data_IF_358561145077
#
_entry.id   IF_358561145077
#
_cell.length_a   1.000
_cell.length_b   1.000
_cell.length_c   1.000
_cell.angle_alpha   90.00
_cell.angle_beta   90.00
_cell.angle_gamma   90.00
#
_symmetry.space_group_name_H-M   'P 1'
#
loop_
_entity.id
_entity.type
_entity.pdbx_description
1 polymer ?
#
# COMPACT_ATOMS: atom_id res chain seq x y z
N UNK A 1 -7.37 22.65 -16.77
CA UNK A 1 -7.16 20.89 -16.31
C UNK A 1 -8.12 21.17 -15.00
N UNK A 2 -7.75 22.03 -14.05
CA UNK A 2 -8.90 22.31 -13.03
C UNK A 2 -9.82 22.57 -12.82
N UNK A 3 -10.21 23.56 -14.05
CA UNK A 3 -11.19 23.95 -14.34
C UNK A 3 -13.13 23.26 -14.57
N UNK A 4 -12.37 21.78 -14.96
CA UNK A 4 -13.12 20.61 -15.26
C UNK A 4 -13.75 20.35 -13.82
N UNK A 5 -13.07 20.09 -12.62
CA UNK A 5 -13.04 19.48 -11.39
C UNK A 5 -14.65 20.41 -10.58
N UNK A 6 -15.48 19.75 -10.83
CA UNK A 6 -16.40 20.08 -9.41
C UNK A 6 -16.41 20.70 -8.00
N UNK A 7 -16.43 21.37 -7.14
CA UNK A 7 -16.47 21.45 -6.05
C UNK A 7 -16.76 19.99 -5.45
N UNK A 8 -18.17 19.56 -5.81
CA UNK A 8 -18.47 18.35 -5.46
C UNK A 8 -17.25 16.95 -5.49
N UNK A 9 -16.60 17.01 -6.98
CA UNK A 9 -15.49 15.78 -7.18
C UNK A 9 -14.21 16.07 -6.11
N UNK A 10 -14.03 17.92 -5.37
CA UNK A 10 -12.85 17.83 -4.83
C UNK A 10 -13.14 17.68 -3.61
N UNK A 11 -14.00 18.02 -3.64
CA UNK A 11 -14.63 17.26 -1.85
C UNK A 11 -14.80 15.71 -1.66
N UNK A 12 -15.11 14.93 -2.90
CA UNK A 12 -15.13 13.42 -2.55
C UNK A 12 -13.97 12.74 -2.72
N UNK A 13 -12.81 13.37 -3.39
CA UNK A 13 -11.82 13.12 -3.50
C UNK A 13 -10.62 13.49 -2.33
N UNK A 14 -10.69 14.82 -2.00
CA UNK A 14 -9.80 14.74 -0.24
C UNK A 14 -10.77 13.89 0.20
N UNK A 15 -12.17 13.84 0.75
CA UNK A 15 -12.58 12.74 1.77
C UNK A 15 -12.12 11.04 1.29
N UNK A 16 -12.16 10.81 0.20
CA UNK A 16 -11.55 9.41 -0.30
C UNK A 16 -9.91 9.72 0.19
N UNK A 17 -9.37 10.46 -0.25
CA UNK A 17 -7.86 10.47 0.28
C UNK A 17 -7.70 10.61 1.92
N UNK A 18 -8.19 11.18 2.73
CA UNK A 18 -8.39 11.04 4.21
C UNK A 18 -8.47 9.73 4.79
N UNK A 19 -9.63 9.00 3.86
CA UNK A 19 -9.76 7.61 4.64
C UNK A 19 -8.73 6.64 3.99
N UNK A 20 -8.02 7.01 2.72
CA UNK A 20 -7.08 6.13 2.14
C UNK A 20 -5.84 5.90 3.20
N UNK A 21 -5.58 7.49 3.50
CA UNK A 21 -4.42 7.82 4.69
C UNK A 21 -4.93 7.12 5.51
N UNK A 22 -6.08 6.91 6.17
CA UNK A 22 -6.54 6.60 7.66
C UNK A 22 -6.04 4.95 7.57
N UNK A 23 -6.86 4.47 6.68
CA UNK A 23 -7.08 2.76 6.43
C UNK A 23 -5.35 2.25 6.32
N UNK A 24 -4.92 2.88 5.09
CA UNK A 24 -3.33 2.36 4.67
C UNK A 24 -2.57 2.43 6.00
N UNK A 25 -2.24 3.61 6.36
CA UNK A 25 -1.41 3.70 8.26
C UNK A 25 -1.60 2.24 9.02
N UNK A 26 -2.74 1.99 8.82
CA UNK A 26 -3.02 0.96 9.84
C UNK A 26 -2.47 -1.06 9.32
N UNK A 27 -3.54 -0.95 7.92
CA UNK A 27 -3.41 -2.19 7.75
C UNK A 27 -2.95 -2.31 6.03
N UNK A 28 -2.25 -1.19 5.77
CA UNK A 28 -1.74 -1.33 4.05
C UNK A 28 -2.91 -1.45 3.63
N UNK A 29 -3.86 -0.38 3.36
CA UNK A 29 -4.76 -0.69 2.33
C UNK A 29 -5.80 0.57 1.22
N UNK A 30 -4.81 1.69 1.74
CA UNK A 30 -4.94 3.08 0.98
C UNK A 30 -5.54 2.99 -0.48
N UNK A 31 -4.53 2.07 -1.12
CA UNK A 31 -5.10 2.37 -2.52
C UNK A 31 -5.96 2.18 -2.64
N UNK A 32 -6.59 0.83 -2.51
CA UNK A 32 -8.17 0.62 -2.48
C UNK A 32 -8.97 1.51 -2.75
N UNK A 33 -9.29 2.43 -1.72
CA UNK A 33 -9.87 3.68 -2.01
C UNK A 33 -9.70 5.07 -2.78
N UNK A 34 -8.57 5.61 -2.30
CA UNK A 34 -7.65 6.82 -3.51
C UNK A 34 -7.71 6.30 -4.52
N UNK A 35 -7.38 5.00 -5.09
CA UNK A 35 -7.29 4.67 -6.41
C UNK A 35 -8.62 4.77 -7.71
N UNK A 36 -9.75 4.14 -7.30
CA UNK A 36 -11.14 4.02 -7.81
C UNK A 36 -11.67 5.33 -7.54
N UNK A 37 -11.46 6.32 -6.29
CA UNK A 37 -11.59 7.52 -6.12
C UNK A 37 -11.32 8.41 -7.48
N UNK A 38 -10.00 8.37 -7.54
CA UNK A 38 -9.30 8.96 -8.73
C UNK A 38 -10.34 8.62 -10.18
N UNK A 39 -10.36 7.45 -10.20
CA UNK A 39 -10.74 6.90 -11.39
C UNK A 39 -11.92 7.67 -11.56
N UNK A 40 -12.97 7.51 -11.18
CA UNK A 40 -13.97 8.20 -10.89
C UNK A 40 -14.38 9.59 -11.06
N UNK A 41 -13.43 10.38 -10.36
CA UNK A 41 -13.57 11.34 -10.34
C UNK A 41 -12.57 12.32 -11.86
N UNK A 42 -11.76 10.88 -12.34
CA UNK A 42 -10.87 12.00 -13.61
C UNK A 42 -11.29 10.99 -14.29
N UNK A 43 -12.47 10.42 -14.94
CA UNK A 43 -12.36 9.60 -16.13
C UNK A 43 -12.21 9.67 -17.21
N UNK A 44 -11.40 11.10 -17.80
CA UNK A 44 -11.15 11.21 -19.13
C UNK A 44 -9.74 11.26 -19.15
N UNK A 45 -9.00 11.09 -17.91
CA UNK A 45 -7.29 10.92 -17.57
C UNK A 45 -6.86 9.69 -17.75
N UNK A 46 -5.80 9.47 -18.36
CA UNK A 46 -5.07 8.02 -18.61
C UNK A 46 -4.68 7.76 -17.51
N UNK A 47 -5.00 6.07 -17.20
CA UNK A 47 -4.68 5.13 -15.94
C UNK A 47 -3.53 5.82 -15.28
N UNK A 48 -2.58 5.83 -16.29
CA UNK A 48 -1.04 6.22 -16.01
C UNK A 48 -0.74 7.33 -15.13
N UNK A 49 -1.82 8.25 -15.60
CA UNK A 49 -1.31 9.72 -14.68
C UNK A 49 -2.22 9.58 -13.34
N UNK A 50 -3.29 8.87 -13.66
CA UNK A 50 -4.31 8.52 -12.46
C UNK A 50 -3.36 7.76 -10.91
N UNK A 51 -2.56 6.47 -11.89
CA UNK A 51 -1.53 6.16 -10.79
C UNK A 51 -0.67 7.08 -10.07
N UNK A 52 0.22 7.75 -11.03
CA UNK A 52 1.44 8.67 -10.72
C UNK A 52 1.01 9.61 -9.37
N UNK A 53 -0.51 10.44 -9.89
CA UNK A 53 -1.04 11.41 -8.70
C UNK A 53 -1.12 10.54 -7.86
N UNK A 54 -1.99 9.37 -7.45
CA UNK A 54 -2.62 8.42 -6.36
C UNK A 54 -0.94 8.22 -5.99
N UNK A 55 0.06 7.99 -6.05
CA UNK A 55 1.34 8.15 -5.39
C UNK A 55 2.14 8.88 -4.72
N UNK A 56 1.90 10.07 -5.57
CA UNK A 56 2.23 11.07 -4.79
C UNK A 56 0.74 11.71 -4.03
N UNK A 57 -0.08 11.41 -4.06
CA UNK A 57 -0.85 11.45 -2.51
C UNK A 57 -0.71 10.78 -1.57
N UNK A 58 -0.03 9.43 -2.09
CA UNK A 58 -0.06 8.67 -0.97
C UNK A 58 1.49 8.54 -0.21
N UNK A 59 2.72 9.20 -0.61
CA UNK A 59 3.56 9.16 -0.16
C UNK A 59 3.84 9.74 1.04
N UNK A 60 3.01 10.90 1.29
CA UNK A 60 2.94 11.53 2.31
C UNK A 60 2.52 11.48 3.42
N UNK A 61 1.61 11.11 3.67
CA UNK A 61 0.50 9.91 4.45
C UNK A 61 1.36 8.62 5.06
N UNK A 62 1.87 8.05 3.78
CA UNK A 62 2.81 7.12 4.19
C UNK A 62 3.88 7.18 4.73
N UNK A 63 5.22 8.48 4.55
CA UNK A 63 6.20 8.79 5.29
C UNK A 63 5.52 9.38 6.76
N UNK A 64 4.32 10.11 6.88
CA UNK A 64 4.02 10.39 8.12
C UNK A 64 3.76 9.49 9.12
N UNK A 65 3.19 8.06 8.63
CA UNK A 65 2.93 6.76 9.42
C UNK A 65 4.01 6.06 9.74
N UNK A 66 5.11 6.14 8.56
CA UNK A 66 6.45 5.38 9.02
C UNK A 66 7.26 6.16 10.17
N UNK A 67 7.03 7.38 9.82
CA UNK A 67 7.50 8.63 11.26
C UNK A 67 7.14 8.44 13.02
N UNK A 68 5.99 7.85 12.60
CA UNK A 68 4.97 7.78 13.93
C UNK A 68 5.44 6.44 14.09
N UNK A 69 5.77 5.32 13.52
CA UNK A 69 5.30 4.02 13.96
C UNK A 69 6.93 4.06 14.93
N UNK A 70 8.20 4.51 13.50
CA UNK A 70 9.31 4.91 14.18
C UNK A 70 9.79 5.69 15.50
N UNK A 71 9.04 6.34 16.25
CA UNK A 71 9.20 6.97 17.44
C UNK A 71 8.65 5.55 18.90
N UNK A 72 8.32 4.64 17.92
CA UNK A 72 7.42 4.09 19.21
C UNK A 72 8.03 2.29 18.85
N UNK A 73 7.91 1.80 17.13
CA UNK A 73 8.16 0.32 16.97
C UNK A 73 9.50 0.50 16.41
N UNK A 74 10.68 -0.33 17.10
CA UNK A 74 12.32 -0.08 16.17
C UNK A 74 12.69 -1.24 15.56
N UNK A 75 12.20 -1.81 14.67
CA UNK A 75 12.41 -2.64 13.70
C UNK A 75 14.24 -2.78 13.42
N UNK A 76 14.18 -4.18 13.06
CA UNK A 76 15.40 -4.60 12.45
C UNK A 76 16.00 -3.94 11.24
N UNK A 77 16.97 -2.89 11.40
CA UNK A 77 17.33 -1.97 10.25
C UNK A 77 17.96 -2.32 8.90
N UNK A 78 18.41 -3.82 9.54
CA UNK A 78 19.23 -4.49 8.46
C UNK A 78 18.06 -5.28 7.65
N UNK A 79 16.66 -5.98 8.37
CA UNK A 79 15.85 -6.34 7.24
C UNK A 79 15.23 -5.47 6.86
N UNK A 80 14.94 -4.10 7.47
CA UNK A 80 13.81 -2.98 6.75
C UNK A 80 14.76 -2.36 5.54
N UNK A 81 16.25 -2.28 5.73
CA UNK A 81 16.93 -2.01 4.40
C UNK A 81 16.80 -2.98 3.51
N UNK A 82 17.59 -4.43 3.76
CA UNK A 82 16.93 -4.98 2.64
C UNK A 82 15.99 -5.35 1.88
N UNK A 83 14.64 -4.81 2.47
CA UNK A 83 13.61 -4.93 2.32
C UNK A 83 13.35 -3.88 0.84
N UNK A 84 13.36 -2.57 1.91
CA UNK A 84 12.94 -0.98 1.51
C UNK A 84 14.14 -1.26 -0.13
N UNK A 85 15.00 -0.86 -0.25
CA UNK A 85 15.98 -0.69 -1.46
C UNK A 85 16.15 -1.48 -2.58
N UNK A 86 15.38 -2.84 -1.84
CA UNK A 86 15.07 -3.81 -3.50
C UNK A 86 13.36 -3.23 -3.92
N UNK A 87 12.91 -3.09 -2.91
CA UNK A 87 11.59 -2.54 -3.26
C UNK A 87 11.38 -1.40 -4.08
N UNK A 88 12.47 -0.08 -3.69
CA UNK A 88 12.25 0.91 -4.28
C UNK A 88 12.58 0.64 -5.79
N UNK A 89 13.87 0.54 -6.20
CA UNK A 89 14.42 -0.76 -7.75
C UNK A 89 13.11 -1.37 -8.44
N UNK A 90 12.07 -2.07 -7.70
CA UNK A 90 11.33 -2.95 -8.07
C UNK A 90 10.21 -2.30 -8.52
N UNK A 91 10.08 -1.51 -7.66
CA UNK A 91 8.62 -0.30 -7.98
C UNK A 91 8.92 0.51 -9.41
N UNK A 92 10.33 1.24 -9.18
CA UNK A 92 10.46 1.88 -10.42
C UNK A 92 10.74 1.27 -11.63
N UNK A 93 10.90 0.11 -11.91
CA UNK A 93 10.85 -1.10 -12.89
C UNK A 93 9.58 -1.78 -13.14
N UNK A 94 8.87 -1.55 -12.13
CA UNK A 94 7.22 -1.91 -12.38
C UNK A 94 6.67 -0.67 -13.21
N UNK A 95 6.67 0.57 -12.33
CA UNK A 95 5.74 1.65 -13.03
C UNK A 95 6.66 2.15 -14.62
N UNK A 96 7.56 1.77 -14.84
CA UNK A 96 8.18 1.95 -16.02
C UNK A 96 7.41 1.23 -17.16
N UNK A 97 6.63 0.07 -16.69
CA UNK A 97 5.83 -0.79 -17.71
C UNK A 97 4.92 -0.60 -17.18
N UNK A 98 4.12 -0.18 -16.44
CA UNK A 98 2.50 0.28 -15.98
C UNK A 98 2.10 0.61 -17.48
N UNK A 99 2.23 1.64 -18.16
CA UNK A 99 1.94 1.95 -19.68
C UNK A 99 1.47 0.43 -20.29
N UNK A 100 2.35 -0.50 -20.78
CA UNK A 100 2.56 -2.06 -21.56
C UNK A 100 1.75 -3.17 -20.76
N UNK A 101 1.21 -3.18 -19.16
CA UNK A 101 0.58 -4.24 -18.85
C UNK A 101 -0.73 -4.00 -18.86
N UNK A 102 -1.63 -4.86 -19.31
CA UNK A 102 -3.42 -4.82 -18.73
C UNK A 102 -3.92 -5.06 -18.08
N UNK A 103 -4.07 -4.23 -17.18
CA UNK A 103 -4.82 -4.19 -15.73
C UNK A 103 -5.21 -5.84 -15.12
N UNK A 104 -6.25 -5.99 -16.43
CA UNK A 104 -7.20 -7.13 -15.97
C UNK A 104 -6.53 -8.60 -16.17
N UNK A 105 -5.19 -9.08 -16.70
CA UNK A 105 -4.75 -10.03 -17.00
C UNK A 105 -3.75 -10.60 -15.32
N UNK A 106 -3.71 -9.57 -14.49
CA UNK A 106 -3.47 -9.46 -13.00
C UNK A 106 -4.46 -9.47 -11.93
N UNK A 107 -5.57 -9.27 -11.82
CA UNK A 107 -6.79 -9.52 -11.28
C UNK A 107 -6.85 -10.76 -10.78
N UNK A 108 -6.99 -11.56 -11.43
CA UNK A 108 -6.91 -12.75 -10.95
C UNK A 108 -6.29 -13.70 -10.06
N UNK A 109 -4.97 -13.12 -10.34
CA UNK A 109 -3.35 -13.90 -8.98
C UNK A 109 -3.75 -13.12 -8.28
N UNK A 110 -4.28 -11.81 -8.29
CA UNK A 110 -3.91 -10.54 -6.94
C UNK A 110 -5.22 -11.39 -6.43
N UNK A 111 -6.19 -11.62 -6.63
CA UNK A 111 -7.63 -12.39 -5.93
C UNK A 111 -7.41 -13.55 -5.45
N UNK A 112 -6.60 -14.79 -5.73
CA UNK A 112 -6.35 -15.63 -5.72
C UNK A 112 -5.47 -15.76 -4.23
N UNK A 113 -4.37 -14.68 -4.63
CA UNK A 113 -3.17 -14.83 -3.29
C UNK A 113 -4.43 -13.85 -2.09
N UNK A 114 -5.29 -12.88 -2.40
CA UNK A 114 -5.78 -12.06 -1.03
C UNK A 114 -6.91 -13.23 -0.24
N UNK A 115 -6.89 -14.08 -0.89
CA UNK A 115 -8.17 -15.20 -0.54
C UNK A 115 -7.22 -16.03 0.17
N UNK A 116 -6.45 -16.87 -0.50
CA UNK A 116 -5.46 -17.51 0.55
C UNK A 116 -5.12 -17.19 2.10
N UNK A 117 -4.63 -15.80 1.62
CA UNK A 117 -4.12 -15.39 2.88
C UNK A 117 -5.16 -14.35 4.02
N UNK A 118 -6.65 -14.63 3.65
CA UNK A 118 -7.29 -13.95 4.42
C UNK A 118 -8.05 -15.11 5.00
N UNK A 119 -7.69 -16.61 4.11
CA UNK A 119 -8.15 -17.71 5.20
C UNK A 119 -6.84 -17.89 5.76
N UNK A 120 -5.86 -17.76 5.59
CA UNK A 120 -5.04 -18.46 6.32
C UNK A 120 -4.50 -17.27 7.48
N UNK A 121 -5.12 -16.22 7.69
CA UNK A 121 -4.64 -15.25 8.86
C UNK A 121 -6.59 -15.92 9.55
N UNK A 122 -7.08 -15.91 9.14
CA UNK A 122 -8.13 -16.63 10.04
C UNK A 122 -8.23 -17.34 10.76
N UNK A 123 -7.90 -18.54 10.03
CA UNK A 123 -7.77 -19.67 10.37
C UNK A 123 -6.65 -20.01 12.06
N UNK A 124 -5.76 -19.16 11.64
CA UNK A 124 -4.49 -18.62 12.95
C UNK A 124 -4.77 -17.55 13.22
N UNK A 125 -5.62 -17.62 14.64
CA UNK A 125 -6.40 -16.29 15.40
C UNK A 125 -4.61 -15.89 15.94
N UNK A 126 -4.16 -16.33 17.02
CA UNK A 126 -2.75 -16.25 17.25
C UNK A 126 -1.46 -15.81 16.66
N UNK A 127 -1.93 -15.64 15.01
CA UNK A 127 -0.70 -15.30 13.99
C UNK A 127 -1.03 -13.98 14.14
N UNK A 128 1.12 -13.05 14.11
CA UNK A 128 0.79 -11.82 14.53
C UNK A 128 0.49 -11.34 15.66
N UNK A 129 0.07 -11.82 16.70
CA UNK A 129 -0.33 -11.24 18.11
C UNK A 129 0.82 -10.79 18.48
N UNK A 130 1.97 -11.72 18.60
CA UNK A 130 3.66 -12.29 19.21
C UNK A 130 4.60 -11.84 18.20
N UNK A 131 5.90 -11.38 18.32
CA UNK A 131 6.83 -11.48 17.67
C UNK A 131 7.16 -12.97 17.90
N UNK A 132 7.54 -13.61 16.67
CA UNK A 132 8.07 -15.16 16.70
C UNK A 132 8.39 -15.41 15.82
N UNK A 133 10.06 -14.91 15.59
CA UNK A 133 11.16 -14.67 14.41
C UNK A 133 11.36 -15.87 13.76
N UNK A 134 10.84 -16.15 12.50
CA UNK A 134 11.28 -17.22 11.61
C UNK A 134 12.73 -17.75 11.09
N UNK A 135 13.33 -18.37 10.75
CA UNK A 135 14.56 -18.58 9.67
C UNK A 135 15.66 -17.89 10.64
N UNK A 136 17.05 -17.83 10.26
CA UNK A 136 18.47 -17.67 10.44
C UNK A 136 18.32 -15.95 9.93
N UNK A 137 19.15 -15.64 10.72
CA UNK A 137 19.22 -13.87 10.39
C UNK A 137 19.93 -13.48 8.61
N UNK A 138 20.57 -14.64 8.29
CA UNK A 138 21.00 -14.43 6.66
C UNK A 138 19.61 -14.65 5.95
N UNK A 139 18.84 -15.53 6.15
CA UNK A 139 17.77 -16.46 5.61
C UNK A 139 16.58 -15.02 5.38
N UNK A 140 16.45 -14.13 6.63
CA UNK A 140 14.88 -13.36 6.45
C UNK A 140 15.83 -11.99 5.51
N UNK A 141 17.15 -11.57 5.41
CA UNK A 141 17.74 -10.93 4.45
C UNK A 141 17.20 -10.93 3.51
N UNK A 142 17.57 -12.51 2.70
CA UNK A 142 17.54 -13.08 1.48
C UNK A 142 16.09 -12.93 0.71
N UNK A 143 15.05 -13.49 2.21
CA UNK A 143 14.02 -13.27 2.04
C UNK A 143 12.84 -11.53 1.89
N UNK A 144 13.60 -10.85 2.16
CA UNK A 144 13.34 -9.26 2.49
C UNK A 144 13.70 -8.86 1.26
N UNK A 145 14.91 -9.37 0.52
CA UNK A 145 15.06 -8.72 -0.73
C UNK A 145 14.74 -9.14 -1.87
N UNK A 146 13.97 -10.37 -1.66
CA UNK A 146 13.20 -11.27 -3.00
C UNK A 146 11.45 -10.68 -2.80
N UNK A 147 11.20 -10.28 -1.44
CA UNK A 147 9.79 -9.92 -1.46
C UNK A 147 9.71 -8.55 -1.82
N UNK A 148 10.50 -7.51 -0.78
CA UNK A 148 10.94 -6.29 -1.44
C UNK A 148 11.08 -6.09 -3.47
N UNK A 149 11.55 -7.17 -3.45
CA UNK A 149 11.91 -6.34 -5.42
C UNK A 149 10.30 -6.86 -6.08
N UNK A 150 9.68 -7.88 -5.68
CA UNK A 150 8.85 -8.61 -6.15
C UNK A 150 7.71 -7.60 -5.71
N UNK A 151 6.94 -7.51 -4.76
CA UNK A 151 6.11 -6.78 -4.33
C UNK A 151 6.07 -5.11 -4.73
N UNK A 152 7.71 -4.66 -4.53
CA UNK A 152 8.13 -3.41 -5.13
C UNK A 152 7.51 -3.19 -6.51
N UNK A 153 7.99 -4.05 -8.02
CA UNK A 153 7.84 -4.09 -9.01
C UNK A 153 5.97 -4.45 -9.21
N UNK A 154 5.56 -5.15 -8.46
CA UNK A 154 4.04 -5.10 -8.23
C UNK A 154 3.17 -4.03 -8.02
N UNK A 155 4.09 -3.10 -6.89
CA UNK A 155 3.75 -1.93 -6.75
C UNK A 155 3.87 -0.89 -7.70
N UNK A 156 4.51 -0.86 -8.57
CA UNK A 156 5.26 0.26 -9.41
C UNK A 156 4.10 -0.08 -11.03
N UNK A 157 3.65 -1.11 -10.76
CA UNK A 157 2.51 -1.36 -11.69
C UNK A 157 1.13 -0.96 -11.72
N UNK A 158 0.47 -1.59 -9.91
CA UNK A 158 -0.45 -1.37 -10.04
C UNK A 158 -0.78 -0.46 -8.50
N UNK A 159 -0.30 -0.35 -7.67
CA UNK A 159 -0.13 0.18 -6.29
C UNK A 159 -1.29 -0.65 -5.66
N UNK A 160 -1.78 -1.58 -5.81
CA UNK A 160 -3.25 -1.72 -4.93
C UNK A 160 -2.98 -2.79 -4.34
N UNK A 161 -3.23 -2.74 -2.66
CA UNK A 161 -3.13 -3.67 -1.81
C UNK A 161 -1.17 -3.56 -0.93
N UNK A 162 -0.40 -3.56 -2.08
CA UNK A 162 0.68 -3.59 -1.69
C UNK A 162 1.49 -3.78 -0.26
N UNK A 163 0.36 -2.83 0.57
CA UNK A 163 1.32 -2.80 2.29
C UNK A 163 0.44 -4.00 2.93
N UNK A 164 -0.90 -4.75 2.38
CA UNK A 164 -1.58 -5.65 2.96
C UNK A 164 -0.20 -7.07 2.60
N UNK A 165 0.41 -7.10 1.38
CA UNK A 165 1.29 -7.99 1.03
C UNK A 165 2.04 -8.39 1.63
N UNK A 166 2.93 -6.89 2.15
CA UNK A 166 4.13 -6.70 2.51
C UNK A 166 3.95 -7.29 3.93
N UNK A 167 2.84 -6.98 4.84
CA UNK A 167 2.35 -6.94 5.97
C UNK A 167 2.06 -8.63 6.25
N UNK A 168 1.63 -8.88 5.39
CA UNK A 168 1.50 -10.65 5.14
C UNK A 168 2.57 -11.11 4.98
N UNK A 169 3.60 -11.18 4.22
CA UNK A 169 5.33 -11.65 4.26
C UNK A 169 5.80 -11.59 5.13
N UNK A 170 5.70 -10.24 6.08
CA UNK A 170 6.33 -10.05 7.06
C UNK A 170 5.81 -10.97 8.19
N UNK A 171 4.55 -11.11 8.83
CA UNK A 171 3.69 -11.60 9.71
C UNK A 171 3.92 -13.61 9.51
N UNK A 172 3.45 -13.74 8.07
CA UNK A 172 3.49 -15.31 8.02
C UNK A 172 4.59 -15.67 7.73
N UNK A 173 6.07 -15.27 6.84
CA UNK A 173 7.15 -15.81 6.19
C UNK A 173 8.15 -15.65 7.70
N UNK A 174 8.02 -14.41 7.61
CA UNK A 174 9.49 -13.37 8.66
C UNK A 174 8.93 -14.04 10.63
N UNK A 175 7.66 -13.82 11.04
CA UNK A 175 7.39 -14.60 11.88
C UNK A 175 7.02 -12.96 13.26
N UNK A 176 7.20 -11.49 12.17
CA UNK A 176 6.66 -10.82 12.58
C UNK A 176 5.50 -10.41 13.24
N UNK A 177 5.35 -9.41 14.77
CA UNK A 177 4.08 -8.86 14.97
C UNK A 177 3.23 -8.38 13.84
N UNK A 178 2.15 -8.09 13.87
CA UNK A 178 1.55 -7.34 12.95
C UNK A 178 1.61 -5.47 13.41
N UNK A 179 2.21 -5.09 14.33
CA UNK A 179 2.31 -4.29 14.74
C UNK A 179 4.00 -3.70 13.77
N UNK A 180 4.28 -4.71 14.23
CA UNK A 180 5.86 -4.23 13.74
C UNK A 180 5.83 -4.34 12.49
N UNK A 181 5.47 -5.41 11.57
CA UNK A 181 5.26 -5.93 10.44
C UNK A 181 4.03 -4.19 9.98
N UNK A 182 3.57 -3.49 10.04
CA UNK A 182 2.79 -2.32 9.73
C UNK A 182 3.91 -1.16 9.87
N UNK A 183 4.72 -1.33 11.16
CA UNK A 183 5.68 -0.41 10.57
C UNK A 183 6.96 -0.30 9.92
N UNK A 184 7.43 -1.55 9.50
CA UNK A 184 8.63 -2.07 8.32
C UNK A 184 7.87 -2.12 7.12
N UNK A 185 6.28 -2.40 6.86
CA UNK A 185 6.00 -2.34 5.25
C UNK A 185 5.10 -0.52 5.26
N UNK A 186 4.93 0.36 6.27
CA UNK A 186 4.88 1.83 5.68
C UNK A 186 6.74 2.43 5.20
N UNK A 187 7.93 1.72 5.82
CA UNK A 187 9.08 2.69 5.35
C UNK A 187 9.24 1.95 3.64
N UNK A 188 8.80 0.65 3.73
CA UNK A 188 9.40 0.39 2.44
C UNK A 188 8.06 0.80 1.25
N UNK A 189 7.01 0.58 1.64
CA UNK A 189 6.03 1.57 0.79
C UNK A 189 6.28 2.68 0.40
N UNK A 190 6.84 4.05 1.51
CA UNK A 190 7.56 5.26 1.50
C UNK A 190 8.43 4.81 -0.02
N UNK A 191 9.59 3.94 -0.12
CA UNK A 191 10.37 3.49 -0.72
C UNK A 191 9.59 3.16 -2.00
N UNK A 192 8.67 2.08 -2.37
CA UNK A 192 7.96 2.15 -3.76
C UNK A 192 7.59 3.23 -4.23
N UNK A 193 6.74 4.31 -3.42
CA UNK A 193 5.88 4.95 -3.64
C UNK A 193 6.82 6.04 -4.52
N UNK A 194 8.05 6.71 -3.73
CA UNK A 194 9.33 7.48 -4.47
C UNK A 194 9.44 6.42 -5.90
N UNK A 195 10.10 5.70 -5.70
CA UNK A 195 10.53 4.57 -6.94
C UNK A 195 9.42 5.15 -8.03
N UNK A 196 8.29 4.78 -8.37
CA UNK A 196 7.51 4.88 -8.85
C UNK A 196 6.86 6.62 -9.39
N UNK A 197 6.90 7.36 -8.43
CA UNK A 197 7.06 8.92 -8.57
C UNK A 197 8.28 9.34 -9.42
N UNK A 198 9.31 9.11 -9.38
CA UNK A 198 10.51 9.53 -10.12
C UNK A 198 10.25 9.18 -11.71
N UNK A 199 9.59 7.84 -11.92
CA UNK A 199 9.74 6.79 -13.41
C UNK A 199 7.98 7.99 -13.87
N UNK A 200 7.34 7.78 -12.90
CA UNK A 200 5.87 9.03 -13.51
C UNK A 200 6.05 10.07 -13.94
N UNK A 201 6.78 10.96 -12.82
CA UNK A 201 7.34 12.17 -13.08
C UNK A 201 8.34 12.68 -14.32
N UNK A 202 9.15 11.60 -14.37
CA UNK A 202 9.76 12.07 -16.09
C UNK A 202 8.99 11.64 -16.98
N UNK A 203 8.30 11.09 -17.12
CA UNK A 203 7.05 10.67 -17.81
C UNK A 203 5.71 11.83 -18.46
N UNK A 204 5.74 12.78 -17.22
CA UNK A 204 4.70 13.80 -17.03
C UNK A 204 3.58 13.27 -16.98
N UNK A 205 3.45 12.35 -16.24
CA UNK A 205 2.07 11.35 -15.63
C UNK A 205 2.04 11.62 -14.22
N UNK A 206 2.21 12.71 -13.89
CA UNK A 206 1.50 13.21 -12.39
C UNK A 206 0.75 14.59 -12.19
N UNK A 207 -0.39 14.50 -11.90
CA UNK A 207 -1.19 15.62 -11.47
C UNK A 207 -0.52 16.66 -10.43
N UNK A 208 0.86 17.16 -10.33
CA UNK A 208 1.35 17.77 -8.78
C UNK A 208 0.20 18.14 -8.05
N UNK A 209 -0.57 19.38 -8.32
CA UNK A 209 -1.45 20.07 -7.60
C UNK A 209 -2.45 19.40 -7.14
N UNK A 210 -2.92 18.52 -7.64
CA UNK A 210 -4.27 17.14 -6.96
C UNK A 210 -3.50 16.48 -6.63
N UNK A 211 -2.12 15.74 -6.49
CA UNK A 211 -1.53 14.76 -5.87
C UNK A 211 -0.95 15.91 -4.27
N UNK A 212 -0.77 17.17 -4.40
CA UNK A 212 -0.29 17.44 -3.34
C UNK A 212 -1.90 17.78 -2.20
N UNK A 213 -2.74 18.45 -2.88
CA UNK A 213 -3.88 18.82 -2.03
C UNK A 213 -4.18 17.32 -1.51
N UNK A 214 -4.19 16.31 -2.50
CA UNK A 214 -4.82 14.92 -1.60
C UNK A 214 -3.87 14.14 -0.45
N UNK A 215 -2.14 14.68 -0.75
CA UNK A 215 -1.36 14.26 0.03
C UNK A 215 -1.68 15.19 1.49
N UNK A 216 -1.92 16.34 1.59
CA UNK A 216 -2.69 16.98 2.70
C UNK A 216 -3.64 16.47 3.28
N UNK A 217 -4.57 15.70 2.55
CA UNK A 217 -5.57 15.00 3.12
C UNK A 217 -4.82 13.57 3.82
N UNK A 218 -4.20 12.99 2.87
CA UNK A 218 -3.54 11.69 3.50
C UNK A 218 -3.11 11.78 4.86
N UNK A 219 -2.23 12.87 4.84
CA UNK A 219 -1.42 13.16 5.90
C UNK A 219 -2.21 12.97 7.11
N UNK A 220 -3.23 13.87 7.39
CA UNK A 220 -4.40 13.80 7.90
C UNK A 220 -4.71 12.41 8.42
N UNK A 221 -5.41 11.43 7.43
CA UNK A 221 -5.93 10.48 7.91
C UNK A 221 -4.79 9.81 8.33
N UNK A 222 -3.13 9.86 8.20
CA UNK A 222 -2.36 8.89 8.35
C UNK A 222 -1.82 9.22 9.84
N UNK A 223 -2.15 9.93 10.07
CA UNK A 223 -1.92 10.46 11.47
C UNK A 223 -2.89 9.82 12.51
N UNK A 224 -4.35 10.06 12.43
CA UNK A 224 -5.09 9.04 13.06
C UNK A 224 -5.54 8.12 12.90
N UNK A 225 -5.07 7.33 11.83
CA UNK A 225 -4.77 5.76 11.59
C UNK A 225 -3.56 5.17 12.57
N UNK A 226 -2.60 5.86 12.60
CA UNK A 226 -1.17 5.20 12.88
C UNK A 226 -1.60 5.56 14.72
N UNK A 227 -2.37 6.45 14.91
CA UNK A 227 -2.19 6.85 16.16
C UNK A 227 -2.85 5.30 17.08
N UNK A 228 -3.83 5.28 16.26
CA UNK A 228 -5.35 4.31 16.36
C UNK A 228 -4.36 2.57 16.71
N UNK A 229 -3.56 2.69 15.69
CA UNK A 229 -3.11 1.38 15.45
C UNK A 229 -2.02 1.30 16.38
N UNK A 230 -1.65 2.05 16.81
CA UNK A 230 -0.18 2.23 18.06
C UNK A 230 -1.21 2.05 19.16
N UNK A 231 -1.95 2.62 19.93
CA UNK A 231 -3.29 2.07 20.71
C UNK A 231 -3.11 1.13 20.95
N UNK A 232 -4.07 0.67 19.68
CA UNK A 232 -4.51 -0.52 19.70
C UNK A 232 -3.58 -1.81 19.41
N UNK A 233 -2.30 -1.85 19.08
CA UNK A 233 -1.56 -3.06 18.77
C UNK A 233 -1.80 -3.97 17.78
N UNK A 234 -1.38 -4.94 18.17
CA UNK A 234 -1.14 -5.84 16.49
C UNK A 234 -3.15 -6.45 16.65
N UNK A 235 -3.32 -6.88 18.07
CA UNK A 235 -5.07 -7.09 17.84
C UNK A 235 -5.84 -6.23 17.09
N UNK A 236 -5.38 -5.48 17.09
CA UNK A 236 -6.10 -4.50 16.19
C UNK A 236 -5.80 -4.32 14.59
N UNK A 237 -4.66 -3.71 14.50
CA UNK A 237 -3.59 -4.03 13.27
C UNK A 237 -4.34 -4.77 12.27
N UNK A 238 -4.14 -6.42 12.93
CA UNK A 238 -4.70 -7.61 12.54
C UNK A 238 -6.23 -7.56 12.63
N UNK A 239 -7.38 -7.39 12.81
CA UNK A 239 -8.66 -7.13 12.69
C UNK A 239 -8.81 -6.17 11.56
N UNK A 240 -8.48 -4.84 11.17
CA UNK A 240 -8.75 -4.02 10.56
C UNK A 240 -8.03 -4.81 9.10
N UNK A 241 -6.80 -5.35 9.29
CA UNK A 241 -6.15 -5.81 8.34
C UNK A 241 -7.07 -7.00 7.30
N UNK A 242 -7.86 -7.64 8.49
CA UNK A 242 -8.60 -8.83 7.93
C UNK A 242 -9.96 -8.03 7.35
N UNK A 243 -10.56 -6.97 7.62
CA UNK A 243 -11.27 -6.36 6.93
C UNK A 243 -11.30 -5.90 5.65
N UNK A 244 -9.50 -5.04 6.01
CA UNK A 244 -9.60 -4.59 4.73
C UNK A 244 -9.21 -5.63 3.19
N UNK A 245 -8.56 -6.82 3.89
CA UNK A 245 -8.24 -8.18 2.59
C UNK A 245 -9.80 -8.16 2.05
N UNK A 246 -10.69 -8.54 3.04
CA UNK A 246 -12.05 -8.96 2.77
C UNK A 246 -12.64 -7.92 1.78
N UNK A 247 -13.02 -6.60 2.16
CA UNK A 247 -12.84 -5.41 1.39
C UNK A 247 -12.20 -6.00 -0.46
N UNK A 248 -10.42 -5.54 -0.11
CA UNK A 248 -10.08 -6.11 -0.96
C UNK A 248 -10.65 -7.35 -2.23
N UNK A 249 -10.59 -8.45 -1.41
CA UNK A 249 -11.06 -9.88 -2.27
C UNK A 249 -12.75 -9.34 -2.91
N UNK A 250 -13.31 -8.83 -2.12
CA UNK A 250 -14.96 -8.28 -2.73
C UNK A 250 -14.34 -7.59 -4.09
N UNK A 251 -14.00 -6.11 -4.08
CA UNK A 251 -13.63 -5.46 -5.10
C UNK A 251 -12.93 -5.94 -6.30
N UNK A 252 -12.21 -7.04 -6.13
CA UNK A 252 -11.39 -7.49 -7.22
C UNK A 252 -12.19 -8.95 -7.81
N UNK A 253 -12.71 -9.03 -6.78
CA UNK A 253 -13.47 -10.43 -7.15
C UNK A 253 -14.70 -9.55 -8.46
N UNK A 254 -15.37 -8.84 -8.24
CA UNK A 254 -16.62 -8.16 -9.21
C UNK A 254 -15.86 -7.60 -9.75
N UNK A 255 -14.68 -7.08 -9.78
CA UNK A 255 -13.93 -5.84 -10.64
C UNK A 255 -13.76 -7.33 -11.95
N UNK A 256 -13.03 -8.64 -11.55
CA UNK A 256 -13.17 -9.43 -12.27
C UNK A 256 -13.76 -10.30 -13.04
N UNK A 257 -15.20 -11.01 -12.51
CA UNK A 257 -16.29 -11.38 -13.02
C UNK A 257 -17.15 -10.05 -13.74
N UNK A 258 -17.07 -8.97 -13.59
CA UNK A 258 -18.06 -7.76 -14.09
C UNK A 258 -17.18 -7.49 -15.80
N UNK A 259 -15.79 -8.09 -15.70
CA UNK A 259 -14.84 -8.09 -17.10
C UNK A 259 -15.38 -9.27 -18.12
N UNK A 260 -15.79 -10.38 -17.94
CA UNK A 260 -16.32 -11.01 -18.35
C UNK A 260 -17.79 -11.43 -19.03
#
# INVERSE_FOLDING_TARGET
MFADLTLATGLFLISASFFAGFVDSIAGGGGLIQLPALLIGLPKTDTVTVLGTNKLGSVFGTTTAAALYRRQIKPDIRVLAAMALPAFVGSAAGASLASRIPTQSMRPIVLVLLIVVAIYTWLKPDLGKIELLRHAPKQRIQISIAAGLIIGFYDGIFGHGTGSFLMLILVVSLGYAFITASAIAKVVNVSTNVGAIIIFGLNGAIIWQLGLILGAANVTGAIFGSRLAIKGGSTLVRKVFLIVTLALILKVGIDTFASF
#
